data_IF_244026062291
#
_entry.id   IF_244026062291
#
_cell.length_a   1.000
_cell.length_b   1.000
_cell.length_c   1.000
_cell.angle_alpha   90.00
_cell.angle_beta   90.00
_cell.angle_gamma   90.00
#
_symmetry.space_group_name_H-M   'P 1'
#
loop_
_entity.id
_entity.type
_entity.pdbx_description
1 polymer ?
#
# COMPACT_ATOMS: atom_id res chain seq x y z
N UNK A 1 39.68 18.60 -48.56
CA UNK A 1 39.17 18.76 -47.06
C UNK A 1 37.84 17.89 -46.89
N UNK A 2 38.17 16.87 -46.33
CA UNK A 2 37.79 15.29 -45.39
C UNK A 2 36.39 16.05 -44.43
N UNK A 3 35.24 16.04 -44.35
CA UNK A 3 34.38 16.16 -43.71
C UNK A 3 34.14 15.40 -42.78
N UNK A 4 34.71 15.47 -41.19
CA UNK A 4 34.53 14.96 -39.66
C UNK A 4 33.01 14.26 -40.03
N UNK A 5 33.32 12.76 -39.70
CA UNK A 5 32.21 11.87 -39.47
C UNK A 5 31.23 12.05 -38.06
N UNK A 6 30.40 12.50 -38.20
CA UNK A 6 29.70 12.70 -36.83
C UNK A 6 30.28 11.38 -36.17
N UNK A 7 30.59 11.54 -34.74
CA UNK A 7 30.44 10.95 -33.51
C UNK A 7 29.51 10.06 -33.00
N UNK A 8 28.74 9.05 -32.69
CA UNK A 8 27.51 8.55 -32.44
C UNK A 8 27.37 9.26 -31.40
N UNK A 9 26.20 9.59 -30.67
CA UNK A 9 25.88 10.13 -29.53
C UNK A 9 25.80 8.92 -28.92
N UNK A 10 26.03 9.22 -27.68
CA UNK A 10 26.28 8.11 -26.27
C UNK A 10 24.81 7.87 -25.76
N UNK A 11 24.18 6.59 -26.69
CA UNK A 11 23.06 6.24 -25.81
C UNK A 11 23.13 6.02 -24.62
N UNK A 12 22.33 7.02 -23.48
CA UNK A 12 22.59 6.85 -22.33
C UNK A 12 20.95 5.78 -22.23
N UNK A 13 21.58 4.45 -21.28
CA UNK A 13 20.95 3.52 -20.92
C UNK A 13 19.77 3.84 -20.02
N UNK A 14 18.65 3.76 -20.22
CA UNK A 14 17.43 4.46 -19.17
C UNK A 14 17.38 3.45 -18.18
N UNK A 15 17.71 4.50 -17.43
CA UNK A 15 18.32 4.26 -15.67
C UNK A 15 16.38 3.49 -15.08
N UNK A 16 17.12 2.23 -14.45
CA UNK A 16 15.84 1.90 -13.68
C UNK A 16 15.21 2.75 -12.56
N UNK A 17 13.84 3.19 -12.78
CA UNK A 17 12.93 3.68 -11.03
C UNK A 17 12.37 2.33 -10.94
N UNK A 18 12.51 2.05 -9.60
CA UNK A 18 11.45 1.48 -8.98
C UNK A 18 10.53 2.23 -7.89
N UNK A 19 9.53 2.07 -7.72
CA UNK A 19 8.19 2.40 -6.99
C UNK A 19 8.03 1.08 -5.66
N UNK A 20 7.90 1.30 -4.74
CA UNK A 20 7.76 0.55 -3.69
C UNK A 20 6.85 0.60 -2.60
N UNK A 21 5.25 0.04 -3.27
CA UNK A 21 3.77 1.06 -2.64
C UNK A 21 4.00 -0.07 -1.40
N UNK A 22 4.36 0.41 0.01
CA UNK A 22 4.35 -0.15 1.11
C UNK A 22 2.55 -0.24 1.66
N UNK A 23 2.29 -1.22 2.34
CA UNK A 23 0.72 -1.08 3.32
C UNK A 23 1.59 -0.65 4.48
N UNK A 24 1.17 0.20 5.09
CA UNK A 24 1.11 0.80 6.61
C UNK A 24 0.97 -0.56 7.53
N UNK A 25 1.83 -0.42 8.80
CA UNK A 25 1.57 -1.25 9.92
C UNK A 25 0.90 -1.64 10.48
N UNK A 26 0.76 -2.14 11.46
CA UNK A 26 -0.52 -2.84 12.83
C UNK A 26 -1.03 -1.61 13.45
N UNK A 27 -2.63 -1.95 13.54
CA UNK A 27 -3.17 -0.19 13.68
C UNK A 27 -3.60 -1.02 15.21
N UNK A 28 -3.57 0.56 16.20
CA UNK A 28 -4.16 0.22 17.18
C UNK A 28 -5.42 -0.15 17.63
N UNK A 29 -6.51 -0.98 17.38
CA UNK A 29 -7.78 -1.29 16.98
C UNK A 29 -8.19 -2.36 17.93
N UNK A 30 -8.41 -1.88 19.41
CA UNK A 30 -8.70 -2.95 20.60
C UNK A 30 -10.43 -3.75 20.26
N UNK A 31 -10.82 -2.58 19.50
CA UNK A 31 -12.62 -2.69 19.73
C UNK A 31 -13.16 -4.09 18.10
N UNK A 32 -11.63 -3.99 17.33
CA UNK A 32 -12.48 -4.53 15.92
C UNK A 32 -12.97 -4.31 15.19
N UNK A 33 -13.38 -2.74 14.52
CA UNK A 33 -13.77 -2.21 14.10
C UNK A 33 -13.15 -1.97 12.61
N UNK A 34 -14.04 -2.01 11.66
CA UNK A 34 -13.75 -1.85 10.08
C UNK A 34 -13.13 0.42 9.82
N UNK A 35 -12.08 0.28 10.54
CA UNK A 35 -11.68 1.63 10.36
C UNK A 35 -11.61 2.40 9.13
N UNK A 36 -11.78 1.48 7.56
CA UNK A 36 -11.57 2.41 6.76
C UNK A 36 -10.95 3.63 6.41
N UNK A 37 -11.79 4.22 6.25
CA UNK A 37 -10.81 5.95 6.35
C UNK A 37 -11.27 6.98 7.50
N UNK A 38 -11.86 6.21 8.33
CA UNK A 38 -11.69 7.26 9.95
C UNK A 38 -10.33 7.33 10.29
N UNK A 39 -10.42 8.56 10.89
CA UNK A 39 -9.48 9.40 11.66
C UNK A 39 -8.85 9.01 12.98
N UNK A 40 -8.08 8.87 13.55
CA UNK A 40 -7.71 8.56 15.07
C UNK A 40 -7.18 7.24 14.99
N UNK A 41 -7.14 6.31 13.95
CA UNK A 41 -6.50 4.78 13.69
C UNK A 41 -5.27 4.92 13.92
N UNK A 42 -4.20 5.23 14.56
CA UNK A 42 -2.81 5.08 15.27
C UNK A 42 -2.07 3.77 14.70
N UNK A 43 -0.78 3.46 14.72
CA UNK A 43 -0.23 2.59 14.66
C UNK A 43 -0.30 2.14 16.51
N UNK A 44 -0.24 0.27 16.17
CA UNK A 44 0.33 -0.17 17.58
C UNK A 44 1.52 -0.44 17.92
N UNK A 45 1.91 -0.48 19.01
CA UNK A 45 3.39 -0.51 19.77
C UNK A 45 4.43 -1.52 18.69
N UNK A 46 4.08 -2.66 18.22
CA UNK A 46 3.97 -3.65 17.08
C UNK A 46 3.87 -3.24 15.92
N UNK A 47 2.59 -2.40 14.91
CA UNK A 47 2.77 -1.46 14.22
C UNK A 47 4.25 -0.02 14.05
N UNK A 48 4.42 0.32 15.15
CA UNK A 48 5.67 1.11 15.10
C UNK A 48 7.22 0.70 14.74
N UNK A 49 7.17 -0.68 15.76
CA UNK A 49 8.61 -1.64 15.16
C UNK A 49 8.11 -1.94 13.77
N UNK A 50 7.05 -2.38 13.19
CA UNK A 50 7.29 -2.86 11.90
C UNK A 50 7.92 -1.58 11.20
N UNK A 51 7.18 -0.58 11.27
CA UNK A 51 7.33 0.52 10.43
C UNK A 51 8.87 0.79 10.30
N UNK A 52 9.49 0.79 11.62
CA UNK A 52 10.88 0.62 12.11
C UNK A 52 12.12 -0.18 11.62
N UNK A 53 11.26 -1.43 11.08
CA UNK A 53 12.22 -2.72 10.16
C UNK A 53 11.78 -2.27 8.70
N UNK A 54 11.07 -1.56 8.18
CA UNK A 54 11.33 -1.11 7.55
C UNK A 54 11.85 -0.27 6.84
N UNK A 55 12.21 0.79 7.72
CA UNK A 55 13.19 1.79 7.64
C UNK A 55 14.55 1.29 7.33
N UNK A 56 14.79 0.35 8.25
CA UNK A 56 16.30 -0.23 8.36
C UNK A 56 16.21 -1.19 7.05
N UNK A 57 15.53 -1.73 6.61
CA UNK A 57 15.32 -2.41 5.07
C UNK A 57 15.72 -1.61 4.16
N UNK A 58 15.13 -0.57 3.99
CA UNK A 58 14.96 0.37 2.84
C UNK A 58 16.11 1.39 3.18
N UNK A 59 16.56 1.84 4.16
CA UNK A 59 17.41 2.74 4.61
C UNK A 59 18.67 3.62 4.15
N UNK A 60 19.32 2.41 3.38
CA UNK A 60 20.39 2.18 2.69
C UNK A 60 20.18 2.47 1.05
N UNK A 61 18.88 2.25 0.82
CA UNK A 61 18.54 2.00 -0.57
C UNK A 61 18.35 3.84 -0.84
N UNK A 62 18.79 3.80 -2.77
CA UNK A 62 18.66 5.37 -3.02
C UNK A 62 17.13 6.18 -3.79
N UNK A 63 16.68 6.09 -2.02
CA UNK A 63 15.54 6.88 -1.79
C UNK A 63 15.33 8.25 -1.82
N UNK A 64 14.68 8.43 -2.79
CA UNK A 64 14.82 10.07 -3.24
C UNK A 64 13.50 10.83 -2.83
N UNK A 65 12.30 9.79 -2.92
CA UNK A 65 11.14 10.53 -2.87
C UNK A 65 9.93 9.51 -2.11
N UNK A 66 9.00 10.43 -1.30
CA UNK A 66 8.29 9.64 -0.47
C UNK A 66 6.62 10.20 -0.46
N UNK A 67 6.24 9.27 -0.61
CA UNK A 67 4.32 9.61 -0.90
C UNK A 67 3.73 9.00 0.38
N UNK A 68 2.37 9.15 0.92
CA UNK A 68 1.94 8.65 1.93
C UNK A 68 0.56 9.09 1.64
N UNK A 69 -0.52 8.52 2.11
CA UNK A 69 -1.83 8.58 2.63
C UNK A 69 -2.13 9.50 3.81
N UNK A 70 -2.50 10.82 3.31
CA UNK A 70 -3.16 11.59 4.89
C UNK A 70 -3.53 10.72 6.13
N UNK A 71 -3.85 9.67 5.91
CA UNK A 71 -4.11 9.08 7.42
C UNK A 71 -3.38 8.47 8.62
N UNK A 72 -3.01 8.82 9.54
CA UNK A 72 -2.30 8.79 10.46
C UNK A 72 -1.13 7.67 10.66
N UNK A 73 -2.02 6.39 10.62
CA UNK A 73 -1.23 5.06 10.70
C UNK A 73 -0.16 5.25 9.28
N UNK A 74 -0.61 5.74 8.12
CA UNK A 74 0.19 5.39 7.42
C UNK A 74 1.10 6.85 7.18
N UNK A 75 0.80 7.70 7.80
CA UNK A 75 2.10 8.83 7.87
C UNK A 75 3.14 8.40 9.33
N UNK A 76 2.16 7.59 10.00
CA UNK A 76 3.56 7.16 11.15
C UNK A 76 4.26 6.06 10.43
N UNK A 77 3.65 5.33 9.90
CA UNK A 77 4.60 4.12 8.83
C UNK A 77 5.47 4.61 7.94
N UNK A 78 5.57 5.75 7.39
CA UNK A 78 6.09 6.61 6.86
C UNK A 78 7.03 7.35 7.27
N UNK A 79 6.93 7.71 8.52
CA UNK A 79 8.05 8.71 9.28
C UNK A 79 9.56 8.13 9.91
N UNK A 80 9.51 6.77 10.20
CA UNK A 80 10.67 6.33 10.52
C UNK A 80 12.08 6.25 9.32
N UNK A 81 11.09 5.83 7.98
CA UNK A 81 12.23 6.15 6.50
C UNK A 81 12.59 7.45 6.09
N UNK A 82 11.33 8.45 6.26
CA UNK A 82 11.81 9.59 6.20
C UNK A 82 12.97 10.60 6.85
N UNK A 83 12.51 9.97 8.28
CA UNK A 83 13.81 10.69 9.00
C UNK A 83 15.35 9.74 8.55
N UNK A 84 15.05 8.44 8.50
CA UNK A 84 16.54 8.06 8.51
C UNK A 84 16.98 8.26 6.57
N UNK A 85 16.65 8.87 6.08
CA UNK A 85 16.81 9.61 4.80
C UNK A 85 16.90 11.15 4.71
N UNK A 86 16.42 11.60 5.68
CA UNK A 86 16.32 12.62 5.28
C UNK A 86 15.44 13.51 4.83
N UNK A 87 14.13 12.52 4.24
CA UNK A 87 13.27 13.83 3.45
C UNK A 87 11.79 13.82 4.38
N UNK A 88 11.32 14.73 3.33
CA UNK A 88 9.38 15.36 3.91
C UNK A 88 8.77 14.33 3.12
N UNK A 89 7.89 13.75 4.15
CA UNK A 89 6.88 12.86 3.01
C UNK A 89 5.42 13.86 2.64
N UNK A 90 5.46 13.51 1.21
CA UNK A 90 4.26 14.01 0.63
C UNK A 90 3.10 13.44 0.82
N UNK A 91 2.25 14.06 1.12
CA UNK A 91 0.37 14.01 1.23
C UNK A 91 -0.26 13.66 0.06
N UNK A 92 -0.59 12.80 -0.44
CA UNK A 92 -1.77 12.13 -1.71
C UNK A 92 -2.87 11.44 -2.03
N UNK A 93 -3.83 12.53 -1.58
CA UNK A 93 -5.16 11.63 -1.26
C UNK A 93 -5.70 10.75 -2.43
N UNK A 94 -4.78 10.65 -2.82
CA UNK A 94 -4.97 9.70 -4.27
C UNK A 94 -4.63 7.91 -3.96
N UNK A 95 -3.74 7.92 -2.76
CA UNK A 95 -3.65 7.07 -2.10
C UNK A 95 -4.03 6.71 -0.94
N UNK A 96 -5.16 6.94 -0.70
CA UNK A 96 -5.89 6.86 0.49
C UNK A 96 -6.76 5.31 0.50
N UNK A 97 -7.07 4.88 1.28
CA UNK A 97 -7.96 3.45 1.75
C UNK A 97 -8.96 3.44 0.46
N UNK A 98 -10.08 2.50 0.16
CA UNK A 98 -11.04 2.62 -0.58
C UNK A 98 -12.27 2.87 0.32
N UNK A 99 -13.15 3.69 0.00
CA UNK A 99 -13.91 4.27 0.76
C UNK A 99 -15.07 2.54 0.82
N UNK A 100 -15.57 2.14 2.35
CA UNK A 100 -16.14 1.40 2.42
C UNK A 100 -17.73 2.07 3.20
N UNK A 101 -19.10 1.42 2.65
CA UNK A 101 -20.08 1.80 3.70
C UNK A 101 -20.11 1.37 5.24
N UNK A 102 -19.50 -0.37 5.62
CA UNK A 102 -19.28 -0.70 6.44
C UNK A 102 -18.61 -0.35 7.95
N UNK A 103 -17.73 1.30 7.22
CA UNK A 103 -16.70 1.96 8.08
C UNK A 103 -17.42 1.83 9.60
N UNK A 104 -16.72 1.52 10.36
CA UNK A 104 -17.02 1.84 11.96
C UNK A 104 -18.27 0.37 12.71
N UNK A 105 -18.40 -0.30 11.63
CA UNK A 105 -19.09 -1.74 11.85
C UNK A 105 -17.92 -2.62 12.34
N UNK A 106 -18.12 -3.64 13.42
CA UNK A 106 -17.65 -4.49 14.00
C UNK A 106 -17.38 -6.08 13.09
N UNK A 107 -16.27 -6.73 12.60
CA UNK A 107 -16.68 -8.13 12.13
C UNK A 107 -16.18 -8.99 13.14
N UNK A 108 -16.55 -9.39 13.36
CA UNK A 108 -15.72 -11.40 14.17
C UNK A 108 -17.22 -11.56 14.38
N UNK A 109 -16.74 -13.13 15.19
CA UNK A 109 -17.66 -14.13 15.69
C UNK A 109 -18.38 -13.54 16.71
N UNK A 110 -20.00 -13.70 15.97
CA UNK A 110 -21.59 -13.49 16.66
C UNK A 110 -21.83 -12.03 16.51
N UNK A 111 -20.98 -10.91 15.70
CA UNK A 111 -21.76 -9.33 15.55
C UNK A 111 -21.14 -8.95 13.97
N UNK A 112 -21.74 -9.80 12.82
CA UNK A 112 -21.98 -9.75 11.61
C UNK A 112 -22.44 -8.73 11.15
N UNK A 113 -22.45 -7.62 10.37
CA UNK A 113 -22.71 -6.67 9.75
C UNK A 113 -23.97 -7.29 8.54
N UNK A 114 -22.78 -7.87 7.82
CA UNK A 114 -23.25 -9.29 6.90
C UNK A 114 -24.85 -9.87 7.19
N UNK A 115 -25.27 -9.98 8.40
CA UNK A 115 -26.37 -10.87 9.04
C UNK A 115 -27.62 -9.74 9.17
N UNK A 116 -27.42 -8.46 8.86
CA UNK A 116 -28.63 -7.40 9.03
C UNK A 116 -29.36 -7.63 7.51
N UNK A 117 -30.77 -7.83 7.57
CA UNK A 117 -31.31 -7.21 6.00
C UNK A 117 -31.44 -6.53 5.11
N UNK A 118 -30.43 -5.45 6.57
CA UNK A 118 -30.67 -3.64 5.76
C UNK A 118 -28.74 -3.90 5.06
N UNK A 119 -27.77 -4.91 5.23
CA UNK A 119 -26.47 -5.16 4.57
C UNK A 119 -27.26 -5.83 3.20
N UNK A 120 -27.85 -6.58 2.89
CA UNK A 120 -28.16 -7.20 1.53
C UNK A 120 -28.43 -6.27 0.69
N UNK A 121 -28.81 -5.59 0.33
CA UNK A 121 -28.87 -4.31 -0.47
C UNK A 121 -27.94 -4.11 -0.62
N UNK A 122 -26.77 -3.96 -0.54
CA UNK A 122 -25.46 -3.32 -0.66
C UNK A 122 -24.53 -4.77 -1.09
N UNK A 123 -24.75 -6.08 -1.30
CA UNK A 123 -24.10 -7.36 -1.96
C UNK A 123 -24.81 -7.40 -2.86
N UNK A 124 -25.78 -7.17 -3.68
CA UNK A 124 -26.58 -7.91 -4.85
C UNK A 124 -25.38 -7.94 -5.91
N UNK A 125 -24.70 -7.10 -5.89
CA UNK A 125 -23.70 -7.37 -7.25
C UNK A 125 -21.99 -7.08 -6.77
N UNK A 126 -21.36 -8.23 -6.80
CA UNK A 126 -20.66 -8.58 -6.38
C UNK A 126 -19.56 -7.88 -7.61
N UNK A 127 -19.55 -7.84 -8.62
CA UNK A 127 -18.54 -7.49 -9.99
C UNK A 127 -18.46 -5.83 -9.62
N UNK A 128 -19.48 -5.07 -9.39
CA UNK A 128 -19.32 -3.74 -9.03
C UNK A 128 -20.22 -3.54 -7.24
N UNK A 129 -18.64 -3.44 -6.57
CA UNK A 129 -18.77 -2.98 -5.15
C UNK A 129 -20.29 -2.12 -4.91
N UNK A 130 -21.43 -2.33 -4.50
CA UNK A 130 -22.10 -1.63 -3.96
C UNK A 130 -21.79 -0.70 -2.51
N UNK A 131 -20.83 -1.71 -1.88
CA UNK A 131 -20.47 -0.90 -0.57
C UNK A 131 -19.16 -0.20 -0.76
N UNK A 132 -18.59 0.28 -1.85
CA UNK A 132 -17.24 0.35 -2.05
C UNK A 132 -17.31 1.54 -2.57
N UNK A 133 -16.24 1.66 -3.13
CA UNK A 133 -15.39 2.74 -4.22
C UNK A 133 -15.13 1.64 -5.12
N UNK A 134 -15.47 1.56 -6.68
CA UNK A 134 -15.12 0.86 -7.95
C UNK A 134 -13.76 0.71 -7.90
N UNK A 135 -13.44 -0.75 -7.98
CA UNK A 135 -11.69 -0.84 -8.26
C UNK A 135 -11.01 -0.39 -9.53
N UNK A 136 -12.08 0.00 -10.57
CA UNK A 136 -11.22 0.82 -11.56
C UNK A 136 -11.11 1.64 -11.11
N UNK A 137 -12.10 3.03 -10.21
CA UNK A 137 -11.60 3.84 -9.96
C UNK A 137 -10.37 4.29 -8.91
N UNK A 138 -10.12 3.39 -8.10
CA UNK A 138 -9.05 2.96 -7.07
C UNK A 138 -7.62 2.27 -8.18
N UNK A 139 -7.92 1.73 -9.32
CA UNK A 139 -6.53 1.32 -10.17
C UNK A 139 -6.25 2.57 -10.81
N UNK A 140 -7.49 3.54 -11.38
CA UNK A 140 -7.25 4.79 -11.79
C UNK A 140 -6.12 5.78 -11.15
N UNK A 141 -6.79 6.20 -9.78
CA UNK A 141 -6.35 7.23 -9.01
C UNK A 141 -4.40 6.89 -8.45
N UNK A 142 -4.74 5.27 -8.06
CA UNK A 142 -3.52 4.77 -7.52
C UNK A 142 -2.43 4.92 -8.43
N UNK A 143 -2.71 4.07 -10.26
CA UNK A 143 -1.61 4.06 -10.97
C UNK A 143 -1.46 5.87 -11.24
N UNK A 144 -1.93 6.68 -11.48
CA UNK A 144 -1.41 8.34 -11.35
C UNK A 144 -0.81 8.54 -10.72
N UNK A 145 -0.85 8.34 -9.16
CA UNK A 145 -0.05 8.16 -7.56
C UNK A 145 1.71 7.62 -8.31
N UNK A 146 1.22 6.25 -8.61
CA UNK A 146 2.45 5.70 -8.87
C UNK A 146 3.57 6.40 -10.12
N UNK A 147 2.63 6.58 -11.17
CA UNK A 147 3.19 7.17 -12.47
C UNK A 147 4.09 8.33 -11.82
N UNK A 148 3.57 9.66 -11.29
CA UNK A 148 3.91 10.71 -10.49
C UNK A 148 5.47 10.50 -9.72
N UNK A 149 4.96 9.51 -8.41
CA UNK A 149 6.12 9.03 -8.08
C UNK A 149 7.77 8.80 -8.84
N UNK A 150 7.64 7.75 -9.57
CA UNK A 150 8.28 7.36 -10.77
C UNK A 150 8.77 8.21 -11.49
N UNK A 151 8.17 9.50 -11.89
CA UNK A 151 8.40 10.71 -12.81
C UNK A 151 9.26 11.54 -11.31
N UNK A 152 9.02 11.49 -10.53
CA UNK A 152 9.65 12.52 -9.15
C UNK A 152 10.98 11.49 -8.75
N UNK A 153 11.38 10.44 -8.97
CA UNK A 153 12.24 9.67 -8.42
C UNK A 153 12.82 9.19 -9.48
N UNK A 154 13.14 9.66 -11.20
CA UNK A 154 13.55 8.85 -12.15
C UNK A 154 15.13 8.69 -12.37
N UNK A 155 15.00 7.53 -12.17
CA UNK A 155 16.38 6.36 -12.21
C UNK A 155 16.92 6.50 -10.45
N UNK A 156 16.16 6.94 -9.62
CA UNK A 156 16.05 6.36 -8.62
C UNK A 156 14.93 5.86 -7.63
N UNK A 157 14.73 5.69 -6.63
CA UNK A 157 13.71 4.81 -5.75
C UNK A 157 12.68 5.93 -4.95
N UNK A 158 11.25 5.33 -5.29
CA UNK A 158 10.39 5.89 -4.44
C UNK A 158 9.90 4.82 -3.68
N UNK A 159 9.04 5.50 -2.39
CA UNK A 159 8.27 4.90 -1.65
C UNK A 159 6.99 5.32 -1.55
N UNK A 160 5.53 4.73 -2.07
CA UNK A 160 4.24 5.04 -1.74
C UNK A 160 3.39 4.40 -0.49
N UNK A 161 3.31 4.79 0.67
CA UNK A 161 2.85 4.24 1.75
C UNK A 161 1.34 4.51 1.30
N UNK A 162 0.38 3.26 1.46
CA UNK A 162 -0.80 3.44 1.23
C UNK A 162 -1.60 2.15 1.74
N UNK A 163 -2.37 1.30 1.29
CA UNK A 163 -3.54 0.43 2.37
C UNK A 163 -3.71 -1.15 0.99
N UNK A 164 -4.04 -2.01 2.19
CA UNK A 164 -4.28 -3.42 1.37
C UNK A 164 -5.03 -3.38 0.17
N UNK A 165 -6.03 -2.92 -0.08
CA UNK A 165 -6.94 -3.10 -1.12
C UNK A 165 -6.41 -1.80 -2.25
N UNK A 166 -6.30 -0.61 -1.92
CA UNK A 166 -5.47 0.15 -3.24
C UNK A 166 -4.16 -0.47 -3.86
N UNK A 167 -3.26 -0.89 -3.19
CA UNK A 167 -2.12 -1.40 -3.27
C UNK A 167 -2.33 -2.43 -4.12
N UNK A 168 -3.22 -3.73 -3.66
CA UNK A 168 -3.74 -4.86 -4.49
C UNK A 168 -4.45 -4.84 -5.84
N UNK A 169 -5.81 -3.93 -5.67
CA UNK A 169 -5.77 -3.41 -6.70
C UNK A 169 -4.91 -3.30 -8.17
N UNK A 170 -4.25 -1.98 -7.51
CA UNK A 170 -2.46 -1.85 -8.72
C UNK A 170 -1.96 -2.88 -9.05
N UNK A 171 -1.58 -3.90 -8.23
CA UNK A 171 -1.00 -4.93 -8.42
C UNK A 171 -2.18 -5.58 -9.46
N UNK A 172 -2.71 -6.05 -9.29
CA UNK A 172 -4.25 -6.44 -10.51
C UNK A 172 -4.19 -5.77 -12.01
N UNK A 173 -4.40 -4.47 -11.51
CA UNK A 173 -4.07 -3.50 -12.95
C UNK A 173 -2.92 -3.56 -13.86
N UNK A 174 -1.55 -3.60 -13.03
CA UNK A 174 -0.71 -3.60 -13.64
C UNK A 174 -0.48 -4.96 -14.34
N UNK A 175 -0.68 -6.37 -13.46
CA UNK A 175 -0.69 -7.42 -13.97
C UNK A 175 -1.59 -7.64 -14.99
N UNK A 176 -2.58 -7.01 -15.63
CA UNK A 176 -3.81 -7.02 -16.15
C UNK A 176 -4.59 -8.42 -16.26
N UNK A 177 -4.55 -8.42 -14.70
CA UNK A 177 -5.39 -9.43 -13.90
C UNK A 177 -6.84 -9.01 -13.75
N UNK A 178 -8.02 -9.31 -14.08
CA UNK A 178 -9.19 -9.17 -13.01
C UNK A 178 -9.67 -8.58 -11.68
N UNK A 179 -10.23 -7.78 -11.28
CA UNK A 179 -9.95 -7.44 -10.21
C UNK A 179 -10.88 -8.04 -9.15
N UNK A 180 -11.53 -8.65 -9.85
CA UNK A 180 -12.39 -9.63 -8.82
C UNK A 180 -11.55 -10.80 -8.20
N UNK A 181 -11.54 -11.00 -7.14
CA UNK A 181 -10.61 -12.13 -6.37
C UNK A 181 -11.05 -12.37 -5.07
N UNK A 182 -10.74 -13.16 -4.53
CA UNK A 182 -10.94 -13.78 -3.05
C UNK A 182 -9.82 -13.01 -2.14
N UNK A 183 -10.65 -11.63 -1.28
CA UNK A 183 -10.11 -10.65 -0.16
C UNK A 183 -8.89 -11.84 0.61
N UNK A 184 -8.92 -13.10 0.73
CA UNK A 184 -8.02 -13.87 1.78
C UNK A 184 -6.76 -14.65 0.49
N UNK A 185 -6.88 -14.63 -0.17
CA UNK A 185 -5.55 -14.58 -0.92
C UNK A 185 -4.86 -12.99 -1.40
N UNK A 186 -5.10 -12.03 -0.32
CA UNK A 186 -4.20 -10.70 -1.12
C UNK A 186 -3.05 -11.07 -0.41
N UNK A 187 -1.84 -10.97 -1.55
CA UNK A 187 -0.67 -10.33 -0.82
C UNK A 187 -0.02 -9.82 -0.47
N UNK A 188 -0.82 -8.89 0.53
CA UNK A 188 -0.57 -7.64 1.22
C UNK A 188 -0.33 -7.55 2.48
N UNK A 189 0.38 -8.33 3.30
CA UNK A 189 1.05 -8.86 4.63
C UNK A 189 1.29 -6.73 5.30
N UNK A 190 1.27 -6.49 6.52
CA UNK A 190 1.52 -5.46 6.80
C UNK A 190 2.91 -5.00 6.98
N UNK A 191 2.96 -3.78 6.53
CA UNK A 191 4.54 -3.40 6.29
C UNK A 191 5.28 -3.89 5.31
N UNK A 192 3.98 -4.66 4.33
CA UNK A 192 4.74 -5.13 3.12
C UNK A 192 5.36 -4.77 1.83
N UNK A 193 5.79 -4.93 0.94
CA UNK A 193 6.29 -4.26 -0.19
C UNK A 193 6.07 -4.82 -1.51
N UNK A 194 5.44 -4.21 -2.56
CA UNK A 194 4.70 -4.47 -3.66
C UNK A 194 6.13 -3.57 -4.46
N UNK A 195 6.90 -4.16 -5.19
CA UNK A 195 7.96 -3.07 -6.05
C UNK A 195 7.71 -3.17 -7.44
N UNK A 196 7.69 -2.25 -7.77
CA UNK A 196 7.33 -1.88 -9.29
C UNK A 196 8.69 -1.25 -9.95
N UNK A 197 9.10 -2.15 -10.67
CA UNK A 197 10.38 -1.74 -11.67
C UNK A 197 9.96 -1.20 -12.69
N UNK A 198 10.49 -0.12 -13.34
CA UNK A 198 10.13 0.76 -14.55
C UNK A 198 11.82 0.81 -15.42
N UNK A 199 10.73 0.87 -16.53
CA UNK A 199 12.45 1.47 -18.17
C UNK A 199 11.18 2.28 -18.64
N UNK A 200 12.08 3.56 -18.20
CA UNK A 200 11.26 4.08 -18.86
C UNK A 200 9.83 4.63 -18.05
N UNK A 201 8.97 4.34 -18.70
CA UNK A 201 7.41 4.40 -18.12
C UNK A 201 6.65 3.33 -18.54
N UNK A 202 7.79 2.09 -18.90
CA UNK A 202 7.39 0.75 -19.22
C UNK A 202 7.67 0.00 -17.93
N UNK A 203 6.53 -0.80 -16.97
CA UNK A 203 7.15 -1.52 -15.89
C UNK A 203 7.30 -3.24 -16.39
N UNK A 204 8.44 -3.49 -15.68
CA UNK A 204 9.40 -4.33 -16.22
C UNK A 204 9.25 -5.42 -15.37
N UNK A 205 8.91 -5.35 -13.97
CA UNK A 205 8.90 -6.29 -13.30
C UNK A 205 7.90 -6.09 -11.93
N UNK A 206 7.73 -6.89 -11.52
CA UNK A 206 6.49 -6.76 -10.07
C UNK A 206 7.31 -7.43 -9.60
N UNK A 207 7.66 -7.01 -7.91
CA UNK A 207 8.59 -8.34 -6.70
C UNK A 207 7.71 -8.00 -5.60
N UNK A 208 7.44 -9.05 -5.00
CA UNK A 208 6.59 -8.95 -3.59
C UNK A 208 7.85 -9.47 -2.51
N UNK A 209 7.68 -8.54 -1.31
CA UNK A 209 8.47 -9.02 -0.27
C UNK A 209 8.15 -8.36 1.12
N UNK A 210 8.27 -9.40 2.39
CA UNK A 210 7.73 -8.93 3.90
C UNK A 210 9.19 -8.54 4.79
N UNK A 211 9.04 -7.13 4.49
CA UNK A 211 10.48 -6.80 5.72
C UNK A 211 10.20 -7.14 7.24
N UNK A 212 9.15 -7.18 7.63
CA UNK A 212 8.53 -7.02 8.78
C UNK A 212 7.81 -8.89 9.17
N UNK A 213 7.96 -9.21 8.38
CA UNK A 213 7.32 -10.82 8.28
C UNK A 213 7.46 -11.58 9.81
N UNK A 214 8.34 -11.55 10.32
CA UNK A 214 8.70 -11.72 11.60
C UNK A 214 8.22 -11.68 12.77
N UNK A 215 8.37 -9.89 12.51
CA UNK A 215 7.33 -9.38 13.71
C UNK A 215 5.78 -9.87 13.73
N UNK A 216 5.38 -10.30 12.64
CA UNK A 216 3.47 -10.56 12.51
C UNK A 216 3.52 -11.92 13.44
N UNK A 217 2.33 -11.81 14.51
CA UNK A 217 2.45 -12.39 15.53
C UNK A 217 1.91 -14.37 14.75
N UNK A 218 2.49 -15.35 15.53
CA UNK A 218 2.21 -16.52 14.80
C UNK A 218 0.58 -17.28 14.39
N UNK A 219 -0.22 -16.90 15.11
CA UNK A 219 -1.76 -16.49 15.01
C UNK A 219 -2.57 -15.72 13.93
N UNK A 220 -1.57 -14.49 13.49
CA UNK A 220 -2.37 -13.60 12.77
C UNK A 220 -1.62 -14.19 11.40
N UNK A 221 -0.26 -14.86 11.08
CA UNK A 221 -0.05 -15.14 10.18
C UNK A 221 -1.02 -16.10 8.77
N UNK A 222 -0.74 -15.58 7.83
CA UNK A 222 -2.27 -16.10 7.08
C UNK A 222 -3.55 -15.69 7.56
N UNK A 223 -3.95 -15.03 8.37
CA UNK A 223 -5.23 -14.34 8.39
C UNK A 223 -5.64 -13.57 7.42
N UNK A 224 -6.62 -14.38 7.01
CA UNK A 224 -7.61 -14.32 5.40
C UNK A 224 -7.62 -12.50 5.51
N UNK A 225 -8.37 -12.04 6.41
CA UNK A 225 -8.77 -10.54 6.43
C UNK A 225 -8.36 -10.10 7.76
N UNK A 226 -7.11 -10.03 7.79
CA UNK A 226 -6.50 -8.34 8.98
C UNK A 226 -6.60 -7.27 8.71
N UNK A 227 -8.01 -6.77 9.47
CA UNK A 227 -8.10 -5.38 9.14
C UNK A 227 -6.99 -4.81 9.92
N UNK A 228 -6.25 -5.14 10.01
CA UNK A 228 -4.93 -4.83 10.75
C UNK A 228 -5.09 -3.67 11.94
N UNK A 229 -5.53 -4.75 12.93
CA UNK A 229 -5.69 -4.02 14.54
C UNK A 229 -5.16 -5.15 15.16
N UNK A 230 -4.33 -4.55 16.65
CA UNK A 230 -4.27 -5.73 17.95
C UNK A 230 -5.08 -5.92 18.06
N UNK A 231 -5.19 -7.18 18.75
CA UNK A 231 -5.99 -7.52 19.98
C UNK A 231 -5.88 -7.29 20.92
N UNK A 232 -7.38 -7.34 21.59
CA UNK A 232 -7.45 -6.54 22.90
C UNK A 232 -5.36 -7.22 24.26
N UNK A 233 -5.58 -8.11 24.14
CA UNK A 233 -4.45 -8.65 25.04
C UNK A 233 -2.96 -8.38 24.75
N UNK A 234 -2.90 -7.11 23.88
CA UNK A 234 -1.24 -7.01 23.17
C UNK A 234 -1.25 -5.19 23.54
N UNK A 235 -2.41 -4.82 24.61
CA UNK A 235 -1.74 -3.47 24.73
C UNK A 235 -1.26 -3.29 26.01
N UNK A 236 -0.18 -2.70 25.80
CA UNK A 236 0.63 -1.50 27.30
C UNK A 236 -0.46 -0.92 28.72
#
# INVERSE_FOLDING_TARGET
>A
MSEPTPQPTPQTTPRTTLVHLLRHGEVHNPRGVLYGRRDGFHLSGLGQKMAQRVADTLGERDITHIVASPLERVQETAAPLAAARGLSVQTDERVIESANVFEGERFGAGKNALKRPSSWRHLWNPFKPSWGEPYTEIAARMTAALHDARVAAAGHEAVVVSHQLPIWVTRLSLEGKRFFHDPRKRQCTLCSLTTVEFEGDRVVRLTYSEPAGDLIPAHARGAAFSAGGAPEEEQP
#
